data_IF_936103493145
#
_entry.id   IF_936103493145
#
_cell.length_a   1.000
_cell.length_b   1.000
_cell.length_c   1.000
_cell.angle_alpha   90.00
_cell.angle_beta   90.00
_cell.angle_gamma   90.00
#
_symmetry.space_group_name_H-M   'P 1'
#
loop_
_entity.id
_entity.type
_entity.pdbx_description
1 polymer ?
#
# COMPACT_ATOMS: atom_id res chain seq x y z
N UNK A 1 -38.32 -0.77 41.49
CA UNK A 1 -37.13 -1.82 41.30
C UNK A 1 -37.13 -1.84 39.68
N UNK A 2 -36.09 -1.37 39.54
CA UNK A 2 -35.43 -1.38 37.89
C UNK A 2 -34.35 -2.47 38.15
N UNK A 3 -34.16 -3.67 37.02
CA UNK A 3 -33.41 -4.05 36.57
C UNK A 3 -32.34 -3.51 35.77
N UNK A 4 -31.11 -3.81 35.86
CA UNK A 4 -30.15 -3.02 35.32
C UNK A 4 -29.64 -4.43 33.92
N UNK A 5 -30.11 -4.26 32.76
CA UNK A 5 -29.37 -5.59 32.01
C UNK A 5 -27.65 -5.13 31.61
N UNK A 6 -26.93 -5.88 32.18
CA UNK A 6 -25.48 -6.26 31.69
C UNK A 6 -25.27 -6.41 30.23
N UNK A 7 -24.82 -5.79 29.48
CA UNK A 7 -23.97 -5.98 28.40
C UNK A 7 -23.22 -7.20 28.39
N UNK A 8 -23.56 -8.26 28.14
CA UNK A 8 -22.41 -9.30 27.79
C UNK A 8 -21.37 -8.76 26.73
N UNK A 9 -20.02 -8.92 26.95
CA UNK A 9 -19.13 -8.84 25.51
C UNK A 9 -19.19 -9.73 24.75
N UNK A 10 -18.93 -9.74 23.46
CA UNK A 10 -18.80 -11.45 22.60
C UNK A 10 -17.98 -12.09 22.49
N UNK A 11 -18.44 -13.31 22.95
CA UNK A 11 -17.56 -14.45 22.82
C UNK A 11 -16.15 -14.66 22.14
N UNK A 12 -14.86 -14.54 22.06
CA UNK A 12 -14.18 -14.95 21.03
C UNK A 12 -13.98 -16.44 20.51
N UNK A 13 -14.67 -16.69 19.54
CA UNK A 13 -15.17 -17.93 18.44
C UNK A 13 -13.44 -18.38 18.57
N UNK A 14 -12.50 -19.39 19.29
CA UNK A 14 -11.94 -19.79 18.39
C UNK A 14 -12.19 -21.52 17.79
N UNK A 15 -11.95 -21.11 16.57
CA UNK A 15 -12.12 -22.26 15.64
C UNK A 15 -10.57 -22.27 14.51
N UNK A 16 -9.72 -23.08 15.16
CA UNK A 16 -8.43 -23.48 14.92
C UNK A 16 -8.68 -24.84 14.26
N UNK A 17 -8.85 -25.50 12.73
CA UNK A 17 -9.04 -26.88 12.54
C UNK A 17 -7.35 -27.48 12.70
N UNK A 18 -7.63 -28.89 13.68
CA UNK A 18 -6.81 -29.52 14.41
C UNK A 18 -5.51 -30.06 13.08
N UNK A 19 -4.13 -29.98 13.79
CA UNK A 19 -3.09 -30.48 12.58
C UNK A 19 -3.44 -31.51 11.60
N UNK A 20 -2.59 -31.95 10.83
CA UNK A 20 -2.60 -32.59 9.74
C UNK A 20 -1.82 -33.37 10.49
N UNK A 21 -2.23 -34.62 10.56
CA UNK A 21 -1.22 -36.06 11.01
C UNK A 21 -0.63 -36.44 9.54
N UNK A 22 0.67 -37.10 9.70
CA UNK A 22 1.49 -37.66 8.85
C UNK A 22 2.79 -37.24 8.40
N UNK A 23 3.11 -37.43 7.41
CA UNK A 23 4.50 -37.18 6.53
C UNK A 23 4.52 -34.97 6.46
N UNK A 24 3.33 -34.85 5.92
CA UNK A 24 3.21 -33.30 6.01
C UNK A 24 3.88 -32.82 6.97
N UNK A 25 3.52 -32.95 8.10
CA UNK A 25 3.76 -32.08 9.38
C UNK A 25 5.18 -32.68 9.43
N UNK A 26 6.38 -33.47 9.07
CA UNK A 26 7.64 -33.19 9.25
C UNK A 26 8.61 -32.28 7.94
N UNK A 27 8.11 -32.27 7.12
CA UNK A 27 8.55 -31.87 5.83
C UNK A 27 7.81 -30.18 6.50
N UNK A 28 6.88 -29.62 6.86
CA UNK A 28 6.46 -28.13 7.36
C UNK A 28 7.08 -27.81 8.82
N UNK A 29 7.63 -28.89 9.14
CA UNK A 29 8.58 -28.25 10.38
C UNK A 29 10.43 -28.11 9.96
N UNK A 30 10.58 -28.58 8.80
CA UNK A 30 11.87 -28.51 8.45
C UNK A 30 11.95 -27.16 7.73
N UNK A 31 10.93 -26.89 6.75
CA UNK A 31 10.78 -25.55 6.28
C UNK A 31 10.41 -24.43 7.02
N UNK A 32 9.38 -24.86 8.09
CA UNK A 32 9.62 -23.32 9.42
C UNK A 32 10.36 -22.97 9.61
N UNK A 33 11.59 -23.81 10.22
CA UNK A 33 13.12 -23.54 10.29
C UNK A 33 13.71 -22.08 9.51
N UNK A 34 13.93 -23.21 8.43
CA UNK A 34 14.34 -21.98 7.38
C UNK A 34 13.68 -20.84 6.73
N UNK A 35 12.03 -20.72 6.83
CA UNK A 35 11.62 -19.77 6.81
C UNK A 35 12.18 -18.24 7.86
N UNK A 36 11.92 -19.05 8.99
CA UNK A 36 11.83 -18.29 10.56
C UNK A 36 13.64 -17.64 10.19
N UNK A 37 14.35 -18.26 10.08
CA UNK A 37 15.97 -17.80 9.44
C UNK A 37 16.04 -16.72 8.37
N UNK A 38 15.40 -17.16 7.62
CA UNK A 38 15.23 -16.16 6.17
C UNK A 38 14.44 -14.60 6.41
N UNK A 39 13.33 -15.27 7.43
CA UNK A 39 12.99 -13.82 7.91
C UNK A 39 13.64 -12.95 8.89
N UNK A 40 14.63 -13.75 9.68
CA UNK A 40 15.46 -12.63 10.55
C UNK A 40 16.13 -12.01 9.76
N UNK A 41 16.93 -12.63 9.21
CA UNK A 41 18.19 -11.86 8.20
C UNK A 41 17.48 -11.05 7.12
N UNK A 42 16.14 -11.17 6.84
CA UNK A 42 15.47 -10.23 5.94
C UNK A 42 15.03 -8.59 7.40
N UNK A 43 14.73 -8.80 8.71
CA UNK A 43 14.66 -7.84 9.37
C UNK A 43 15.93 -7.18 9.63
N UNK A 44 16.78 -8.49 9.99
CA UNK A 44 18.58 -7.42 10.14
C UNK A 44 19.18 -5.94 9.25
N UNK A 45 18.77 -7.01 7.64
CA UNK A 45 19.35 -5.87 6.58
C UNK A 45 17.83 -5.12 6.13
N UNK A 46 17.26 -4.94 6.90
CA UNK A 46 16.17 -3.95 6.56
C UNK A 46 16.28 -3.25 7.77
N UNK A 47 16.45 -3.53 9.09
CA UNK A 47 16.74 -2.61 10.36
C UNK A 47 18.25 -1.95 9.85
N UNK A 48 19.19 -2.32 9.47
CA UNK A 48 20.30 -1.63 9.17
C UNK A 48 20.05 -0.47 8.17
N UNK A 49 19.68 -0.81 7.46
CA UNK A 49 19.23 0.24 6.00
C UNK A 49 18.34 0.93 6.06
N UNK A 50 17.01 1.05 7.25
CA UNK A 50 16.15 1.71 7.52
C UNK A 50 16.68 2.97 8.06
N UNK A 51 16.45 4.53 7.43
CA UNK A 51 16.88 5.65 7.78
C UNK A 51 15.45 6.39 8.14
N UNK A 52 14.85 6.19 8.91
CA UNK A 52 13.45 7.53 8.82
C UNK A 52 12.54 6.44 9.09
N UNK A 53 11.23 7.00 8.67
CA UNK A 53 10.04 6.21 8.52
C UNK A 53 10.08 5.95 7.20
N UNK A 54 10.42 6.17 5.78
CA UNK A 54 10.30 5.95 4.71
C UNK A 54 11.71 5.84 4.16
N UNK A 55 12.38 4.89 3.67
CA UNK A 55 13.59 4.80 3.18
C UNK A 55 13.71 4.29 1.95
N UNK A 56 13.94 5.30 0.52
CA UNK A 56 14.42 4.58 -0.81
C UNK A 56 15.72 3.96 -0.52
N UNK A 57 15.83 2.85 -1.21
CA UNK A 57 17.14 1.91 -1.33
C UNK A 57 17.92 2.04 -2.15
N UNK A 58 19.19 1.88 -2.18
CA UNK A 58 20.03 2.05 -3.57
C UNK A 58 19.46 0.89 -4.70
N UNK A 59 18.81 -0.01 -4.15
CA UNK A 59 17.87 -1.19 -5.20
C UNK A 59 17.03 0.08 -6.08
N UNK A 60 16.70 -0.26 -7.10
CA UNK A 60 15.63 0.94 -7.79
C UNK A 60 14.10 -0.04 -7.22
N UNK A 61 13.39 0.37 -7.34
CA UNK A 61 11.79 0.31 -7.04
C UNK A 61 11.34 -0.41 -5.52
N UNK A 62 12.65 -0.63 -4.83
CA UNK A 62 13.00 -1.20 -3.28
C UNK A 62 12.78 0.05 -1.83
N UNK A 63 11.84 0.35 -1.10
CA UNK A 63 11.78 0.55 -0.49
C UNK A 63 11.48 0.12 1.04
N UNK A 64 12.11 0.94 2.09
CA UNK A 64 11.81 -0.14 3.88
C UNK A 64 11.27 1.41 4.74
N UNK A 65 9.85 0.93 5.05
CA UNK A 65 9.33 1.40 5.80
C UNK A 65 9.44 1.02 7.16
N UNK A 66 9.48 1.60 8.33
CA UNK A 66 9.83 1.05 9.79
C UNK A 66 9.47 2.59 10.47
N UNK A 67 8.52 2.26 11.46
CA UNK A 67 8.06 2.59 12.57
C UNK A 67 8.08 2.09 13.77
N UNK A 68 8.95 2.89 14.85
CA UNK A 68 9.20 2.62 16.76
C UNK A 68 7.77 2.42 17.58
N UNK A 69 6.79 2.58 16.88
CA UNK A 69 5.33 3.01 17.92
C UNK A 69 3.94 3.23 16.62
N UNK A 70 2.87 2.77 17.50
CA UNK A 70 2.09 3.19 16.68
C UNK A 70 1.70 4.16 15.52
N UNK A 71 1.31 4.47 14.93
CA UNK A 71 1.18 5.52 14.64
C UNK A 71 -0.54 6.10 14.24
N UNK A 72 -0.67 7.49 13.50
CA UNK A 72 -2.38 7.95 13.84
C UNK A 72 -2.75 7.74 12.38
N UNK A 73 -3.70 7.22 12.12
CA UNK A 73 -4.47 6.96 10.36
C UNK A 73 -3.73 8.28 9.60
N UNK A 74 -3.09 7.62 8.63
CA UNK A 74 -2.18 8.63 7.81
C UNK A 74 -2.98 8.81 6.04
N UNK A 75 -3.87 9.53 5.79
CA UNK A 75 -4.14 9.38 4.15
C UNK A 75 -2.76 9.29 2.89
N UNK A 76 -2.88 8.75 2.49
CA UNK A 76 -2.14 8.99 1.14
C UNK A 76 -2.46 8.46 -0.08
N UNK A 77 -1.98 8.48 -1.15
CA UNK A 77 -2.33 8.11 -2.58
C UNK A 77 -1.11 6.71 -2.58
N UNK A 78 -1.39 5.26 -2.52
CA UNK A 78 -0.69 4.31 -2.87
C UNK A 78 -0.74 4.00 -4.36
N UNK A 79 0.57 4.18 -5.02
CA UNK A 79 0.81 3.64 -6.55
C UNK A 79 0.97 1.99 -6.69
N UNK A 80 1.00 1.70 -7.75
CA UNK A 80 1.07 0.43 -7.99
C UNK A 80 2.28 -0.70 -7.28
N UNK A 81 1.84 -1.49 -6.43
CA UNK A 81 3.25 -1.52 -5.35
C UNK A 81 2.87 -2.92 -4.70
N UNK A 82 4.03 -4.06 -4.62
CA UNK A 82 3.66 -5.00 -3.37
C UNK A 82 4.29 -4.71 -2.50
N UNK A 83 3.91 -5.23 -1.39
CA UNK A 83 4.12 -4.54 0.68
C UNK A 83 4.20 -5.99 0.81
N UNK A 84 5.66 -5.56 1.51
CA UNK A 84 5.77 -7.40 2.44
C UNK A 84 6.17 -7.33 4.26
N UNK A 85 5.58 -7.68 5.09
CA UNK A 85 5.75 -6.92 6.33
C UNK A 85 7.08 -8.17 6.71
N UNK A 86 7.97 -7.54 7.51
CA UNK A 86 9.05 -8.27 8.00
C UNK A 86 8.41 -8.53 9.27
N UNK A 87 7.94 -7.31 10.14
CA UNK A 87 7.64 -7.30 11.40
C UNK A 87 6.42 -6.36 11.74
N UNK A 88 5.73 -6.38 12.58
CA UNK A 88 4.79 -5.67 13.74
C UNK A 88 3.50 -5.84 12.63
N UNK A 89 2.55 -4.95 12.57
CA UNK A 89 1.70 -5.30 11.94
C UNK A 89 1.12 -3.38 11.42
N UNK A 90 0.28 -3.42 10.17
CA UNK A 90 -0.25 -2.07 9.71
C UNK A 90 -1.57 -2.45 9.35
N UNK A 91 -2.49 -1.49 9.35
CA UNK A 91 -4.23 -1.51 9.38
C UNK A 91 -3.88 -0.36 7.98
N UNK A 92 -4.71 -0.61 6.68
CA UNK A 92 -5.27 0.04 5.88
C UNK A 92 -6.43 0.51 5.48
N UNK A 93 -7.26 1.43 5.21
CA UNK A 93 -8.54 1.22 5.02
C UNK A 93 -8.73 1.90 3.42
N UNK A 94 -9.15 1.36 2.89
CA UNK A 94 -9.51 1.61 1.15
C UNK A 94 -10.96 1.48 0.89
N UNK A 95 -11.51 2.73 1.09
CA UNK A 95 -12.58 3.09 0.93
C UNK A 95 -13.70 2.86 1.88
N UNK A 96 -14.15 1.51 1.75
CA UNK A 96 -15.40 1.11 2.84
C UNK A 96 -14.37 -0.03 3.32
N UNK A 97 -13.49 -0.61 2.80
CA UNK A 97 -12.85 -2.09 3.35
C UNK A 97 -11.76 -1.88 4.41
N UNK A 98 -11.55 -2.49 5.53
CA UNK A 98 -10.20 -2.50 6.56
C UNK A 98 -9.80 -3.52 6.13
N UNK A 99 -8.78 -3.36 5.72
CA UNK A 99 -7.82 -4.95 6.13
C UNK A 99 -6.25 -4.49 7.22
N UNK A 100 -5.99 -5.77 7.44
CA UNK A 100 -4.74 -5.86 8.58
C UNK A 100 -3.43 -6.69 7.69
N UNK A 101 -2.43 -6.39 7.58
CA UNK A 101 -1.53 -6.80 7.34
C UNK A 101 -0.08 -7.02 8.06
N UNK A 102 0.01 -7.98 8.14
CA UNK A 102 1.38 -8.21 9.66
C UNK A 102 2.14 -9.34 9.10
N UNK A 103 3.26 -9.81 10.26
CA UNK A 103 4.43 -10.49 9.53
C UNK A 103 4.03 -11.62 8.63
N UNK A 104 5.05 -11.64 7.88
CA UNK A 104 5.01 -12.93 6.94
C UNK A 104 3.77 -12.44 6.11
N UNK A 105 3.10 -11.37 5.61
CA UNK A 105 2.21 -11.64 4.66
C UNK A 105 2.46 -10.31 3.66
N UNK A 106 1.85 -10.44 2.48
CA UNK A 106 1.88 -9.65 1.64
C UNK A 106 0.67 -8.64 0.85
N UNK A 107 0.69 -7.30 0.04
CA UNK A 107 0.06 -7.05 -0.32
C UNK A 107 0.03 -6.29 -1.23
N UNK A 108 -0.94 -6.02 -2.58
CA UNK A 108 -0.63 -5.85 -3.84
C UNK A 108 -1.50 -4.56 -4.20
N UNK A 109 -0.71 -3.41 -4.30
CA UNK A 109 -1.92 -2.05 -4.65
C UNK A 109 -1.66 -2.24 -6.46
N UNK A 110 -2.87 -2.39 -7.15
CA UNK A 110 -2.27 -2.71 -8.63
C UNK A 110 -2.81 -1.75 -9.66
N UNK A 111 -3.34 -0.77 -8.62
CA UNK A 111 -4.04 0.91 -9.04
C UNK A 111 -3.00 2.04 -8.27
N UNK A 112 -3.55 2.90 -8.93
CA UNK A 112 -3.18 4.43 -7.60
C UNK A 112 -4.29 4.26 -7.01
N UNK A 113 -4.51 4.19 -5.75
CA UNK A 113 -5.21 3.67 -4.56
C UNK A 113 -5.39 5.30 -3.20
N UNK A 114 -6.18 5.54 -3.22
CA UNK A 114 -5.94 6.52 -1.72
C UNK A 114 -6.77 5.36 -0.60
N UNK A 115 -5.64 5.35 -0.19
CA UNK A 115 -5.75 4.51 1.31
C UNK A 115 -5.49 5.74 2.47
N UNK A 116 -6.20 5.24 3.41
CA UNK A 116 -5.77 5.21 5.08
C UNK A 116 -4.86 4.23 5.90
N UNK A 117 -3.61 4.67 5.84
CA UNK A 117 -2.86 3.51 6.50
C UNK A 117 -2.52 3.93 8.04
N UNK A 118 -2.21 2.54 8.96
CA UNK A 118 -2.00 2.95 10.45
C UNK A 118 -1.52 1.87 10.99
N UNK A 119 -0.14 2.12 11.35
CA UNK A 119 1.05 1.02 12.05
C UNK A 119 0.01 1.14 13.44
N UNK A 120 -0.85 -0.23 13.44
CA UNK A 120 -1.18 -0.75 14.68
C UNK A 120 -0.08 -1.73 15.58
N UNK A 121 0.87 -2.17 15.30
CA UNK A 121 1.63 -2.87 15.99
C UNK A 121 3.12 -2.54 15.64
N UNK A 122 3.72 -1.96 16.81
CA UNK A 122 4.87 -2.14 16.88
C UNK A 122 5.34 -1.22 17.88
N UNK A 123 6.79 -1.65 18.44
CA UNK A 123 7.32 -0.69 19.59
C UNK A 123 8.65 -0.56 19.27
N UNK A 124 9.81 0.29 20.22
CA UNK A 124 11.18 0.17 20.22
C UNK A 124 11.61 -0.60 20.22
N UNK A 125 11.38 -1.87 20.88
CA UNK A 125 12.23 -2.76 20.56
C UNK A 125 11.77 -4.07 19.51
N UNK A 126 10.41 -4.06 19.27
CA UNK A 126 10.22 -4.49 17.67
C UNK A 126 9.23 -3.39 17.07
N UNK A 127 10.15 -2.86 16.18
CA UNK A 127 9.22 -1.92 15.20
C UNK A 127 9.10 -2.66 13.81
N UNK A 128 7.60 -1.92 13.45
CA UNK A 128 7.20 -2.42 12.46
C UNK A 128 8.21 -2.27 11.41
N UNK A 129 8.13 -3.19 10.47
CA UNK A 129 9.18 -3.04 9.28
C UNK A 129 8.50 -3.78 8.35
N UNK A 130 8.43 -3.02 6.73
CA UNK A 130 8.30 -3.23 6.06
C UNK A 130 9.06 -2.84 4.57
N UNK A 131 9.17 -4.41 3.74
CA UNK A 131 9.49 -3.91 2.31
C UNK A 131 8.68 -3.43 1.23
N UNK A 132 8.89 -1.74 0.75
CA UNK A 132 7.79 -1.98 -0.63
C UNK A 132 8.76 -2.31 -1.84
N UNK A 133 8.08 -2.55 -2.74
CA UNK A 133 8.63 -2.68 -4.12
C UNK A 133 7.43 -2.47 -5.04
N UNK A 134 8.32 -1.19 -5.80
CA UNK A 134 7.15 -0.63 -6.94
C UNK A 134 6.87 -1.84 -8.45
N UNK A 135 6.07 -1.90 -8.87
CA UNK A 135 5.47 -2.61 -9.92
C UNK A 135 6.09 -2.56 -11.14
N UNK A 136 6.72 -3.33 -11.89
CA UNK A 136 7.20 -2.48 -13.44
C UNK A 136 6.21 -3.63 -13.99
N UNK A 137 5.56 -2.13 -14.65
CA UNK A 137 4.07 -3.38 -15.80
C UNK A 137 5.24 -4.00 -17.10
N UNK A 138 5.85 -3.38 -17.16
CA UNK A 138 6.37 -3.55 -18.25
C UNK A 138 7.07 -5.36 -17.99
N UNK A 139 7.83 -4.93 -17.32
CA UNK A 139 8.71 -6.42 -16.75
C UNK A 139 7.83 -7.02 -16.63
N UNK A 140 6.40 -7.05 -16.05
CA UNK A 140 5.43 -7.67 -15.88
C UNK A 140 4.75 -8.07 -17.53
N UNK A 141 4.43 -7.79 -18.56
CA UNK A 141 4.15 -8.15 -19.12
C UNK A 141 5.05 -9.19 -20.13
N UNK A 142 6.24 -8.39 -19.94
CA UNK A 142 7.22 -9.54 -20.75
C UNK A 142 7.26 -11.06 -20.07
N UNK A 143 7.05 -11.38 -18.57
CA UNK A 143 6.97 -12.61 -17.95
C UNK A 143 5.43 -13.24 -18.67
N UNK A 144 4.57 -12.14 -18.37
CA UNK A 144 3.25 -13.16 -19.67
C UNK A 144 3.55 -13.58 -20.63
N UNK A 145 4.32 -13.49 -21.66
CA UNK A 145 4.78 -13.53 -23.00
C UNK A 145 5.40 -15.10 -23.45
N UNK A 146 5.75 -15.44 -21.94
CA UNK A 146 6.44 -16.91 -21.62
C UNK A 146 5.82 -18.04 -20.84
N UNK A 147 5.13 -17.52 -20.34
CA UNK A 147 4.52 -18.76 -19.32
C UNK A 147 2.80 -18.46 -19.19
N UNK A 148 1.54 -19.18 -19.63
CA UNK A 148 0.29 -19.04 -18.98
C UNK A 148 0.54 -19.40 -17.61
N UNK A 149 0.16 -18.23 -16.27
CA UNK A 149 -0.14 -18.75 -15.60
C UNK A 149 -1.28 -18.85 -14.95
N UNK A 150 -1.80 -19.75 -13.50
CA UNK A 150 -2.43 -20.44 -12.97
C UNK A 150 -3.64 -19.18 -13.08
N UNK A 151 -5.42 -19.38 -12.38
CA UNK A 151 -5.94 -18.06 -12.67
C UNK A 151 -6.14 -18.04 -11.16
N UNK A 152 -5.83 -16.70 -10.98
CA UNK A 152 -5.92 -15.68 -9.41
C UNK A 152 -6.93 -15.12 -9.08
N UNK A 153 -7.43 -14.66 -7.90
CA UNK A 153 -8.31 -13.52 -7.32
C UNK A 153 -8.67 -12.54 -7.86
N UNK A 154 -9.66 -11.74 -8.09
CA UNK A 154 -9.52 -10.36 -7.88
C UNK A 154 -10.49 -9.71 -6.89
N UNK A 155 -9.68 -8.70 -6.44
CA UNK A 155 -10.27 -7.97 -5.21
C UNK A 155 -8.81 -7.52 -4.39
N UNK A 156 -8.84 -6.98 -3.08
CA UNK A 156 -8.28 -6.74 -1.97
C UNK A 156 -8.33 -7.83 -0.58
N UNK A 157 -7.03 -8.34 -1.09
CA UNK A 157 -6.53 -9.60 -0.32
C UNK A 157 -5.03 -9.29 0.64
N UNK A 158 -5.04 -9.77 1.62
CA UNK A 158 -3.85 -10.34 1.78
C UNK A 158 -3.50 -11.38 2.08
N UNK A 159 -1.84 -12.02 1.83
CA UNK A 159 -1.82 -13.11 1.62
C UNK A 159 -0.50 -13.75 2.33
N UNK A 160 0.29 -14.99 2.71
CA UNK A 160 1.27 -14.94 3.60
C UNK A 160 2.04 -15.25 2.14
N UNK A 161 3.35 -15.16 2.20
CA UNK A 161 4.40 -15.17 1.46
C UNK A 161 5.17 -16.53 1.56
N UNK A 162 5.33 -17.05 0.63
CA UNK A 162 6.03 -18.61 0.46
C UNK A 162 7.74 -18.71 0.57
N UNK A 163 8.16 -19.37 0.82
CA UNK A 163 9.83 -19.37 0.85
C UNK A 163 10.20 -19.49 -0.25
N UNK A 164 9.89 -19.20 -1.73
CA UNK A 164 10.69 -19.04 -2.78
C UNK A 164 10.68 -17.38 -3.15
N UNK A 165 8.90 -17.05 -2.00
CA UNK A 165 9.17 -15.43 -2.73
C UNK A 165 10.24 -14.83 -1.58
N UNK A 166 10.28 -15.74 -0.33
CA UNK A 166 11.25 -15.11 0.84
C UNK A 166 13.10 -15.02 0.59
N UNK A 167 13.42 -16.30 -0.16
CA UNK A 167 14.11 -16.41 -0.48
C UNK A 167 14.55 -15.55 -1.47
N UNK A 168 13.78 -15.34 -3.12
CA UNK A 168 14.20 -14.33 -3.60
C UNK A 168 14.23 -12.68 -3.22
N UNK A 169 13.37 -12.41 -2.45
CA UNK A 169 13.56 -11.05 -1.32
C UNK A 169 14.77 -11.06 -0.54
N UNK A 170 15.20 -12.08 0.15
CA UNK A 170 16.21 -12.39 0.63
C UNK A 170 17.54 -12.02 -0.15
N UNK A 171 17.79 -12.60 -1.35
CA UNK A 171 18.76 -12.03 -2.22
C UNK A 171 18.68 -10.83 -2.24
N UNK A 172 17.96 -10.56 -3.15
CA UNK A 172 17.12 -8.85 -3.27
C UNK A 172 17.63 -7.92 -2.06
N UNK A 173 17.48 -7.79 -0.82
CA UNK A 173 18.05 -7.28 0.20
C UNK A 173 19.43 -7.27 0.52
N UNK A 174 20.28 -8.31 0.30
CA UNK A 174 21.64 -8.95 0.39
C UNK A 174 22.40 -7.50 -0.74
N UNK A 175 22.17 -7.14 -1.69
CA UNK A 175 22.44 -6.19 -2.62
C UNK A 175 22.43 -4.98 -1.87
N UNK A 176 22.11 -4.47 -1.27
CA UNK A 176 22.99 -3.13 -0.08
C UNK A 176 23.16 -3.61 0.83
N UNK A 177 24.02 -4.63 1.41
CA UNK A 177 25.41 -4.82 1.72
C UNK A 177 26.34 -4.84 0.73
N UNK A 178 26.37 -4.99 -0.67
CA UNK A 178 27.23 -5.07 -1.83
C UNK A 178 26.40 -4.17 -2.97
N UNK A 179 26.62 -2.85 -3.06
CA UNK A 179 26.10 -1.94 -3.84
C UNK A 179 26.49 -2.43 -5.01
N UNK A 180 27.86 -2.51 -5.41
CA UNK A 180 28.40 -2.86 -6.87
C UNK A 180 27.88 -3.85 -7.72
N UNK A 181 26.97 -4.98 -7.17
CA UNK A 181 26.31 -6.02 -7.63
C UNK A 181 25.07 -5.72 -7.80
N UNK A 182 24.17 -4.45 -7.19
CA UNK A 182 22.82 -4.34 -7.87
C UNK A 182 22.59 -3.36 -8.88
N UNK A 183 23.52 -3.24 -10.16
CA UNK A 183 23.48 -2.58 -11.35
C UNK A 183 23.54 -3.97 -12.43
N UNK A 184 23.76 -5.19 -12.01
CA UNK A 184 23.85 -6.66 -12.92
C UNK A 184 22.74 -7.73 -12.20
N UNK A 185 22.30 -7.61 -10.78
CA UNK A 185 22.09 -8.62 -10.14
C UNK A 185 20.37 -8.57 -9.89
N UNK A 186 20.06 -7.18 -9.61
CA UNK A 186 18.98 -6.48 -9.34
C UNK A 186 17.73 -6.94 -9.99
N UNK A 187 18.00 -6.22 -11.24
CA UNK A 187 16.80 -6.57 -12.40
C UNK A 187 16.85 -8.41 -12.55
N UNK A 188 17.38 -9.17 -12.08
CA UNK A 188 17.04 -10.35 -12.52
C UNK A 188 16.57 -11.06 -11.54
N UNK A 189 16.66 -10.32 -10.25
CA UNK A 189 16.13 -11.17 -9.00
C UNK A 189 15.01 -10.26 -8.91
N UNK A 190 14.37 -9.17 -9.50
CA UNK A 190 13.10 -8.34 -9.86
C UNK A 190 12.26 -9.37 -10.56
N UNK A 191 12.60 -9.95 -11.49
CA UNK A 191 12.23 -10.69 -12.71
C UNK A 191 11.91 -11.77 -12.42
N UNK A 192 12.58 -12.49 -11.01
CA UNK A 192 11.67 -13.65 -10.66
C UNK A 192 10.85 -13.52 -9.79
N UNK A 193 10.92 -12.59 -8.48
CA UNK A 193 9.98 -11.72 -7.28
C UNK A 193 8.53 -11.65 -8.19
N UNK A 194 8.74 -10.85 -9.51
CA UNK A 194 7.49 -10.67 -10.02
C UNK A 194 6.73 -11.82 -10.31
N UNK A 195 7.93 -12.84 -11.19
CA UNK A 195 7.62 -13.64 -11.32
C UNK A 195 6.69 -14.68 -10.62
N UNK A 196 7.34 -15.13 -8.96
CA UNK A 196 6.80 -15.67 -7.95
C UNK A 196 5.29 -14.93 -7.49
N UNK A 197 5.65 -13.67 -7.77
CA UNK A 197 4.39 -13.18 -7.55
C UNK A 197 2.85 -13.44 -8.15
N UNK A 198 3.23 -13.32 -9.49
CA UNK A 198 2.83 -14.07 -10.75
C UNK A 198 1.72 -15.46 -10.54
N UNK A 199 2.76 -16.45 -9.85
CA UNK A 199 1.97 -17.70 -9.61
C UNK A 199 1.59 -17.49 -7.84
N UNK A 200 1.40 -16.54 -7.19
CA UNK A 200 0.75 -16.12 -5.99
C UNK A 200 -0.86 -16.58 -6.48
N UNK A 201 -1.24 -16.47 -5.22
CA UNK A 201 -3.17 -16.00 -5.36
C UNK A 201 -3.47 -14.45 -5.53
N UNK A 202 -2.35 -13.44 -5.49
CA UNK A 202 -2.93 -12.35 -6.01
C UNK A 202 -2.56 -11.85 -7.30
N UNK A 203 -1.82 -13.22 -8.33
CA UNK A 203 -1.29 -13.37 -9.73
C UNK A 203 -2.43 -12.73 -10.40
N UNK A 204 -3.48 -13.15 -10.48
CA UNK A 204 -4.74 -12.87 -11.36
C UNK A 204 -4.73 -11.09 -11.43
N UNK A 205 -4.29 -10.04 -10.22
CA UNK A 205 -3.97 -9.22 -10.69
C UNK A 205 -3.20 -8.51 -11.29
N UNK A 206 -2.21 -8.94 -11.16
CA UNK A 206 -0.90 -8.98 -11.66
C UNK A 206 -0.61 -8.91 -13.20
N UNK A 207 -1.63 -10.10 -13.49
CA UNK A 207 -1.96 -10.50 -15.48
C UNK A 207 -2.99 -9.16 -15.48
N UNK A 208 -4.15 -8.73 -14.78
CA UNK A 208 -4.63 -7.80 -15.39
C UNK A 208 -3.91 -6.58 -15.82
N UNK A 209 -3.04 -6.34 -14.29
CA UNK A 209 -2.00 -4.93 -14.71
C UNK A 209 -1.73 -4.88 -15.99
N UNK A 210 -0.73 -5.77 -16.06
CA UNK A 210 0.12 -5.75 -17.78
C UNK A 210 -0.38 -6.51 -18.77
N UNK A 211 -1.74 -6.86 -19.01
CA UNK A 211 -2.44 -6.72 -20.43
C UNK A 211 -3.46 -5.41 -20.89
N UNK A 212 -2.75 -5.31 -21.73
CA UNK A 212 -3.41 -3.92 -22.64
C UNK A 212 -4.35 -3.66 -22.35
N UNK A 213 -5.35 -4.54 -22.93
CA UNK A 213 -6.72 -4.76 -22.93
C UNK A 213 -7.37 -5.03 -21.93
N UNK A 214 -7.02 -5.54 -21.09
CA UNK A 214 -7.89 -5.99 -19.58
C UNK A 214 -8.55 -5.22 -18.98
N UNK A 215 -9.37 -5.53 -18.34
CA UNK A 215 -10.74 -4.49 -17.78
C UNK A 215 -9.84 -3.56 -16.48
N UNK A 216 -8.49 -4.07 -15.55
CA UNK A 216 -7.96 -3.40 -15.06
C UNK A 216 -7.01 -2.47 -15.81
N UNK A 217 -6.39 -2.39 -16.78
CA UNK A 217 -5.69 -1.84 -17.68
C UNK A 217 -6.39 -0.50 -18.49
N UNK A 218 -8.16 -0.49 -18.50
CA UNK A 218 -8.56 0.39 -18.98
C UNK A 218 -9.16 1.00 -17.63
N UNK A 219 -9.20 0.60 -16.52
CA UNK A 219 -9.89 1.21 -15.19
C UNK A 219 -8.18 2.24 -15.13
N UNK A 220 -7.28 1.51 -14.99
CA UNK A 220 -6.27 2.57 -14.85
C UNK A 220 -6.24 3.75 -15.89
N UNK A 221 -6.42 3.82 -16.81
CA UNK A 221 -6.61 4.68 -18.51
C UNK A 221 -7.41 5.89 -17.45
N UNK A 222 -8.39 5.58 -17.16
CA UNK A 222 -9.40 6.68 -16.52
C UNK A 222 -9.03 7.02 -15.14
N UNK A 223 -8.87 6.14 -14.13
CA UNK A 223 -7.69 6.87 -13.07
C UNK A 223 -6.28 7.93 -13.11
N UNK A 224 -5.80 7.91 -14.13
CA UNK A 224 -5.02 8.58 -14.29
C UNK A 224 -5.02 9.93 -15.43
N UNK A 225 -6.28 9.85 -16.19
CA UNK A 225 -7.09 10.88 -16.36
C UNK A 225 -8.02 11.58 -15.00
N UNK A 226 -8.37 11.19 -14.34
CA UNK A 226 -8.91 11.70 -13.11
C UNK A 226 -7.97 12.05 -12.53
N UNK A 227 -6.57 11.81 -12.40
CA UNK A 227 -5.74 12.31 -11.67
C UNK A 227 -5.29 13.72 -12.63
N UNK A 228 -5.00 13.64 -13.68
CA UNK A 228 -4.55 14.16 -14.19
C UNK A 228 -5.65 15.60 -14.23
N UNK A 229 -6.75 15.60 -13.98
CA UNK A 229 -7.79 16.46 -14.35
C UNK A 229 -9.11 16.74 -12.90
N UNK A 230 -8.28 16.36 -12.01
CA UNK A 230 -8.82 16.15 -10.83
C UNK A 230 -9.51 17.30 -10.24
N UNK A 231 -8.98 18.57 -10.67
CA UNK A 231 -8.99 19.99 -10.75
C UNK A 231 -11.15 20.28 -10.96
N UNK A 232 -11.32 19.53 -12.50
CA UNK A 232 -12.01 20.03 -13.20
C UNK A 232 -13.48 18.62 -12.52
N UNK A 233 -14.96 19.21 -12.65
CA UNK A 233 -15.76 18.27 -12.82
C UNK A 233 -15.75 16.88 -13.82
N UNK A 234 -15.88 16.00 -13.49
CA UNK A 234 -15.66 14.33 -14.27
C UNK A 234 -17.01 13.85 -14.66
N UNK A 235 -17.26 13.68 -15.95
CA UNK A 235 -18.30 13.31 -16.37
C UNK A 235 -18.22 11.54 -16.42
N UNK A 236 -18.66 10.74 -15.70
CA UNK A 236 -18.80 9.46 -15.50
C UNK A 236 -18.81 8.55 -17.06
N UNK A 237 -19.69 9.19 -17.97
CA UNK A 237 -20.10 8.68 -18.99
C UNK A 237 -18.59 8.85 -20.11
N UNK A 238 -18.25 9.80 -19.77
CA UNK A 238 -16.49 10.15 -20.79
C UNK A 238 -15.50 9.10 -20.16
N UNK A 239 -15.78 9.16 -19.03
CA UNK A 239 -15.07 7.86 -18.39
C UNK A 239 -14.61 6.93 -18.39
N UNK A 240 -16.28 6.32 -19.21
CA UNK A 240 -16.42 4.92 -19.24
C UNK A 240 -16.16 4.23 -20.68
N UNK A 241 -16.32 5.81 -21.56
CA UNK A 241 -15.85 5.63 -22.95
C UNK A 241 -14.41 5.77 -22.99
N UNK A 242 -13.72 6.40 -22.05
CA UNK A 242 -11.94 6.31 -22.47
C UNK A 242 -11.34 4.87 -21.62
N UNK A 243 -12.43 4.19 -20.77
CA UNK A 243 -12.41 2.61 -20.26
C UNK A 243 -12.71 1.68 -21.34
N UNK A 244 -13.47 1.73 -22.40
CA UNK A 244 -14.35 1.24 -23.58
C UNK A 244 -15.31 0.20 -22.46
N UNK A 245 -16.00 0.79 -22.10
CA UNK A 245 -17.03 0.04 -20.82
C UNK A 245 -18.27 0.99 -20.97
N UNK A 246 -19.19 -0.07 -20.98
CA UNK A 246 -21.05 0.79 -20.51
C UNK A 246 -20.66 1.42 -19.09
N UNK A 247 -21.39 2.29 -18.67
CA UNK A 247 -21.51 2.90 -17.36
C UNK A 247 -21.79 2.03 -16.24
N UNK A 248 -22.45 1.06 -16.73
CA UNK A 248 -22.72 -0.18 -14.98
C UNK A 248 -21.66 -0.81 -15.51
N UNK A 249 -20.96 -0.94 -15.69
CA UNK A 249 -19.62 -2.22 -16.07
C UNK A 249 -18.68 -1.43 -15.85
N UNK A 250 -18.55 0.33 -16.02
CA UNK A 250 -17.39 0.66 -15.85
C UNK A 250 -17.67 1.20 -13.93
N UNK A 251 -18.81 1.74 -13.55
CA UNK A 251 -18.43 1.57 -11.73
C UNK A 251 -18.66 0.48 -11.14
N UNK A 252 -18.89 -0.84 -11.74
CA UNK A 252 -18.82 -1.86 -11.26
C UNK A 252 -17.13 -2.44 -11.16
N UNK A 253 -16.31 -2.17 -12.21
CA UNK A 253 -15.25 -2.77 -12.35
C UNK A 253 -14.34 -1.20 -11.55
N UNK A 254 -14.44 -0.19 -11.87
CA UNK A 254 -14.26 0.79 -10.95
C UNK A 254 -13.84 0.88 -9.66
N UNK A 255 -14.88 0.12 -8.99
CA UNK A 255 -15.57 0.14 -7.45
C UNK A 255 -14.43 -1.11 -6.51
N UNK A 256 -14.78 -1.73 -8.06
CA UNK A 256 -14.22 -3.58 -7.72
C UNK A 256 -12.09 -2.98 -7.60
N UNK A 257 -11.73 -2.24 -8.44
CA UNK A 257 -10.48 -1.95 -8.13
C UNK A 257 -9.86 -0.82 -7.41
N UNK A 258 -11.08 -0.12 -6.66
CA UNK A 258 -10.19 1.45 -5.94
C UNK A 258 -11.21 1.18 -4.79
N UNK A 259 -12.13 0.04 -4.35
CA UNK A 259 -13.08 0.28 -3.64
C UNK A 259 -13.88 1.63 -3.25
N UNK A 260 -13.91 2.30 -4.86
CA UNK A 260 -14.76 3.72 -3.89
C UNK A 260 -15.29 4.02 -5.86
N UNK A 261 -16.31 4.97 -5.45
CA UNK A 261 -16.96 5.11 -6.98
C UNK A 261 -15.90 6.36 -7.59
N UNK A 262 -16.41 6.89 -8.88
CA UNK A 262 -15.43 7.94 -9.64
C UNK A 262 -15.62 9.00 -9.09
N UNK A 263 -16.64 9.89 -8.50
CA UNK A 263 -16.45 10.90 -7.56
C UNK A 263 -15.84 10.68 -6.49
N UNK A 264 -16.03 9.63 -5.55
CA UNK A 264 -15.55 9.40 -4.24
C UNK A 264 -13.79 9.64 -4.69
N UNK A 265 -13.50 8.97 -5.35
CA UNK A 265 -11.81 8.53 -6.11
C UNK A 265 -11.42 9.52 -5.96
N UNK A 266 -11.72 10.82 -7.10
CA UNK A 266 -11.82 12.13 -7.57
C UNK A 266 -11.55 12.86 -6.15
N UNK A 267 -12.44 13.27 -5.46
CA UNK A 267 -12.44 13.68 -4.35
C UNK A 267 -11.57 13.59 -3.02
N UNK A 268 -10.97 12.42 -3.09
CA UNK A 268 -10.26 11.79 -2.34
C UNK A 268 -8.90 12.25 -2.75
N UNK A 269 -9.12 12.40 -3.94
CA UNK A 269 -7.60 12.71 -5.06
C UNK A 269 -7.68 14.41 -4.68
N UNK A 270 -8.65 15.06 -5.45
CA UNK A 270 -8.41 16.25 -4.86
C UNK A 270 -8.09 17.19 -3.16
N UNK A 271 -8.67 15.89 -2.36
CA UNK A 271 -8.19 16.33 -0.75
C UNK A 271 -6.66 15.81 -0.55
N UNK A 272 -6.01 15.31 -1.38
CA UNK A 272 -4.44 14.65 -1.20
C UNK A 272 -3.88 15.79 -1.56
N UNK A 273 -4.20 16.08 -2.85
CA UNK A 273 -3.36 17.40 -3.58
C UNK A 273 -3.41 18.92 -2.80
N UNK A 274 -4.79 18.81 -2.65
CA UNK A 274 -5.07 20.06 -1.46
C UNK A 274 -4.21 19.79 -0.69
N UNK A 275 -3.73 19.08 0.64
CA UNK A 275 -2.30 18.68 1.56
C UNK A 275 -1.46 18.99 1.07
N UNK A 276 -0.84 18.66 -0.12
CA UNK A 276 0.78 19.08 -0.86
C UNK A 276 0.44 20.64 -1.07
N UNK A 277 -0.57 20.86 -1.46
CA UNK A 277 -0.74 22.56 -1.73
C UNK A 277 -0.53 23.35 -0.48
N UNK A 278 -0.86 23.06 0.98
CA UNK A 278 -1.10 23.28 1.62
C UNK A 278 -0.05 23.66 2.39
N UNK A 279 1.40 22.46 2.02
CA UNK A 279 2.34 22.40 2.79
C UNK A 279 3.21 23.64 2.04
N UNK A 280 3.11 23.40 0.63
CA UNK A 280 3.86 24.20 0.00
C UNK A 280 3.48 25.92 -0.57
N UNK A 281 2.12 25.87 0.36
CA UNK A 281 1.66 27.45 0.46
C UNK A 281 0.88 27.97 1.65
N UNK A 282 1.77 27.85 2.59
CA UNK A 282 0.61 28.41 3.81
C UNK A 282 -0.07 28.98 3.87
N UNK A 283 -0.94 29.18 4.40
CA UNK A 283 -1.96 30.84 4.86
C UNK A 283 -3.18 30.77 3.93
N UNK A 284 -3.14 30.13 3.29
CA UNK A 284 -4.22 30.32 1.74
C UNK A 284 -5.26 29.28 1.77
N UNK A 285 -5.76 28.45 2.54
CA UNK A 285 -6.60 27.61 2.56
C UNK A 285 -8.28 27.62 1.10
N UNK A 286 -8.47 29.00 1.34
CA UNK A 286 -9.98 29.35 1.00
C UNK A 286 -9.18 28.97 -0.93
N UNK A 287 -7.86 29.90 -1.29
CA UNK A 287 -7.16 29.65 -2.58
C UNK A 287 -7.16 28.25 -3.40
N UNK A 288 -6.49 27.62 -2.37
CA UNK A 288 -6.13 25.83 -2.65
C UNK A 288 -7.17 25.37 -2.47
N UNK A 289 -8.51 25.63 -1.68
CA UNK A 289 -10.31 25.11 -2.40
C UNK A 289 -10.25 25.07 -3.68
N UNK A 290 -10.11 26.43 -4.41
CA UNK A 290 -10.54 26.40 -5.49
C UNK A 290 -9.56 26.20 -6.56
N UNK A 291 -8.47 25.84 -6.35
CA UNK A 291 -7.16 25.46 -7.32
C UNK A 291 -7.57 23.85 -6.90
N UNK A 292 -7.80 23.34 -6.64
CA UNK A 292 -8.52 21.58 -6.32
C UNK A 292 -9.69 21.25 -6.76
N UNK A 293 -10.09 22.70 -7.23
CA UNK A 293 -11.70 22.13 -7.48
C UNK A 293 -12.77 22.15 -6.93
N UNK A 294 -12.83 22.76 -5.90
CA UNK A 294 -13.81 23.47 -4.67
C UNK A 294 -14.61 24.42 -5.04
N UNK A 295 -15.59 24.78 -5.52
CA UNK A 295 -16.78 25.66 -5.54
C UNK A 295 -17.06 26.38 -4.19
N UNK A 296 -16.80 25.70 -2.86
CA UNK A 296 -17.00 26.27 -1.56
C UNK A 296 -15.83 26.15 -0.47
N UNK A 297 -15.35 26.93 -0.27
CA UNK A 297 -13.91 27.10 1.15
C UNK A 297 -14.82 26.19 2.03
N UNK A 298 -15.94 26.40 2.33
CA UNK A 298 -16.63 25.82 3.80
C UNK A 298 -16.89 24.66 3.21
N UNK A 299 -17.06 24.12 2.20
CA UNK A 299 -17.70 22.68 2.04
C UNK A 299 -15.96 21.78 2.17
N UNK A 300 -15.14 22.50 1.29
CA UNK A 300 -13.53 22.43 1.33
C UNK A 300 -13.60 21.70 2.78
N UNK A 301 -13.50 22.81 3.67
CA UNK A 301 -12.69 22.74 5.06
C UNK A 301 -13.39 21.65 5.82
N UNK A 302 -14.78 21.52 5.81
CA UNK A 302 -15.35 20.78 5.94
C UNK A 302 -14.89 18.58 5.80
N UNK A 303 -14.85 19.33 4.45
CA UNK A 303 -14.25 17.77 3.86
C UNK A 303 -12.97 17.29 4.43
N UNK A 304 -12.13 18.17 3.93
CA UNK A 304 -10.93 18.03 4.53
C UNK A 304 -10.64 17.71 6.16
N UNK A 305 -11.25 18.24 7.00
CA UNK A 305 -11.19 17.85 8.47
C UNK A 305 -11.40 16.71 8.41
N UNK A 306 -12.95 16.68 8.11
CA UNK A 306 -13.57 14.59 8.14
C UNK A 306 -12.24 13.88 7.67
N UNK A 307 -11.55 14.39 6.60
CA UNK A 307 -10.22 13.04 6.33
C UNK A 307 -8.74 13.76 7.02
N UNK A 308 -8.65 14.10 7.33
CA UNK A 308 -7.69 14.63 7.67
C UNK A 308 -7.49 14.69 9.60
N UNK A 309 -8.81 14.93 9.85
CA UNK A 309 -9.08 14.87 11.34
C UNK A 309 -8.49 16.54 11.72
N UNK A 310 -8.51 17.21 11.45
CA UNK A 310 -8.05 18.53 11.53
C UNK A 310 -8.24 19.81 10.66
N UNK A 311 -8.71 20.76 10.85
CA UNK A 311 -9.34 21.90 9.83
C UNK A 311 -7.93 22.09 8.87
N UNK A 312 -8.05 22.62 7.12
CA UNK A 312 -6.67 22.63 6.54
C UNK A 312 -5.55 23.13 6.94
N UNK A 313 -5.52 25.13 7.33
CA UNK A 313 -4.71 25.72 7.62
C UNK A 313 -3.91 25.31 9.16
N UNK A 314 -4.91 24.34 10.24
CA UNK A 314 -3.93 23.61 11.15
C UNK A 314 -2.91 22.20 10.60
N UNK A 315 -3.87 21.49 10.18
CA UNK A 315 -2.77 20.39 9.08
C UNK A 315 -1.56 20.72 8.12
N UNK A 316 -1.87 21.85 7.90
CA UNK A 316 -0.51 22.85 7.17
C UNK A 316 0.67 22.85 8.48
N UNK A 317 0.34 23.81 9.61
CA UNK A 317 1.09 24.57 10.40
C UNK A 317 2.10 22.92 10.70
N UNK A 318 1.08 21.70 11.27
CA UNK A 318 1.73 20.87 11.94
C UNK A 318 2.68 20.36 11.08
N UNK A 319 1.85 19.97 9.68
CA UNK A 319 2.90 18.95 8.82
C UNK A 319 4.32 19.93 8.64
N UNK A 320 4.30 21.26 8.68
CA UNK A 320 5.62 22.42 8.43
C UNK A 320 6.51 22.19 9.60
N UNK A 321 6.08 22.20 10.91
CA UNK A 321 6.36 21.80 12.07
C UNK A 321 7.46 20.95 12.29
N UNK A 322 6.24 19.38 11.86
CA UNK A 322 6.87 17.92 11.75
C UNK A 322 8.09 17.83 10.22
N UNK A 323 7.63 18.65 9.70
CA UNK A 323 9.62 18.80 8.52
C UNK A 323 10.53 19.31 8.79
N UNK A 324 10.39 20.66 9.20
CA UNK A 324 10.96 21.24 10.22
C UNK A 324 12.11 21.18 11.52
N UNK A 325 11.43 19.61 12.02
CA UNK A 325 12.21 19.09 13.39
C UNK A 325 12.25 17.93 12.54
N UNK A 326 12.27 17.58 11.16
CA UNK A 326 12.96 16.25 10.61
C UNK A 326 14.38 16.58 9.91
N UNK A 327 14.26 17.77 9.77
CA UNK A 327 15.50 18.96 9.01
C UNK A 327 16.91 18.74 9.75
N UNK A 328 16.77 19.49 11.26
CA UNK A 328 17.41 19.66 12.46
C UNK A 328 18.22 18.70 12.78
N UNK A 329 19.89 18.93 12.02
CA UNK A 329 20.87 17.87 12.81
C UNK A 329 20.50 17.78 13.90
N UNK A 330 20.67 16.78 14.51
CA UNK A 330 21.16 16.56 15.79
C UNK A 330 23.10 17.22 16.07
N UNK A 331 22.90 18.43 16.25
CA UNK A 331 23.95 19.16 17.26
C UNK A 331 23.23 18.70 18.71
N UNK A 332 24.02 18.25 19.26
CA UNK A 332 24.37 17.94 20.43
C UNK A 332 24.93 17.16 21.31
N UNK A 333 26.15 16.75 21.39
CA UNK A 333 26.47 15.89 21.89
C UNK A 333 28.55 15.98 22.38
N UNK A 334 29.09 16.86 22.35
CA UNK A 334 30.64 17.35 22.85
C UNK A 334 30.64 16.46 24.42
#
# INVERSE_FOLDING_TARGET
>A
MRRRGGLRAPETLSILPDPLTGLHARVWRSNAGAMIQALQELLEIASRHARGRRTRTAIPGVSISRSEGPTPPQPSLCEPAALFVLQGAKSVLIGDRALRYDQASYFIYAVDTPAVGQVVEASAAHPYLAIGFTLDIQAIAALLVDHEPAVGGDGFATDPVNDDLIDAWRRMMRLLDRPNEIPVLAAMIEREILFRLLQGPQGGKLRQLARADSRLSNIRKAIAWIRAHCHQPIEVARLAELAHMSNAAFHRHFKAATAMSPIQYQKQIRLLEARQLLIAQPGNAARVAFAVGYESASQFSREYARQFGCPPARDAARLLAASEAAIQPMEDGA
#
